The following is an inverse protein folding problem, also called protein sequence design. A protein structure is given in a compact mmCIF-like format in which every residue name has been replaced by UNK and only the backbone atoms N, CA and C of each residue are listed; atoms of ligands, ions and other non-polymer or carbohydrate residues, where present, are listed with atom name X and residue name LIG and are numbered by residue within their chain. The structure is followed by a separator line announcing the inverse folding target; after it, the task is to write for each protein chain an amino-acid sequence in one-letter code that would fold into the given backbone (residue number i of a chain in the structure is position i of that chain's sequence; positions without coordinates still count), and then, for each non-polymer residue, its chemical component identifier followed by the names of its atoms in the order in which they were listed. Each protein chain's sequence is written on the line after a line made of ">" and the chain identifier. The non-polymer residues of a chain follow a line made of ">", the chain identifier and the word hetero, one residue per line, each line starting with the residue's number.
data_IF_575393227170
#
_entry.id   IF_575393227170
#
_cell.length_a   1.000
_cell.length_b   1.000
_cell.length_c   1.000
_cell.angle_alpha   90.00
_cell.angle_beta   90.00
_cell.angle_gamma   90.00
#
_symmetry.space_group_name_H-M   'P 1'
#
loop_
_entity.id
_entity.type
_entity.pdbx_description
1 polymer ?
#
# COMPACT_ATOMS: atom_id res chain seq x y z
N UNK A 1 8.42 -24.70 9.08
CA UNK A 1 6.91 -24.24 8.63
C UNK A 1 6.51 -23.22 8.95
N UNK A 2 6.46 -22.31 8.35
CA UNK A 2 6.11 -20.60 8.48
C UNK A 2 4.39 -20.54 8.11
N UNK A 3 4.02 -20.58 9.63
CA UNK A 3 2.33 -20.36 9.68
C UNK A 3 2.54 -18.96 9.54
N UNK A 4 1.84 -17.99 8.63
CA UNK A 4 1.53 -17.18 8.64
C UNK A 4 0.21 -16.52 9.44
N UNK A 5 0.55 -16.15 10.56
CA UNK A 5 -0.86 -15.48 11.27
C UNK A 5 -1.12 -13.91 10.62
N UNK A 6 -2.46 -13.95 10.09
CA UNK A 6 -2.92 -12.56 9.62
C UNK A 6 -3.27 -12.41 11.02
N UNK A 7 -2.71 -10.99 11.46
CA UNK A 7 -3.10 -10.09 12.49
C UNK A 7 -4.50 -9.95 11.97
N UNK A 8 -5.82 -10.46 13.05
CA UNK A 8 -7.20 -9.91 12.96
C UNK A 8 -7.32 -8.56 12.74
N UNK A 9 -7.73 -7.51 11.31
CA UNK A 9 -7.65 -6.50 10.98
C UNK A 9 -8.53 -5.83 12.08
N UNK A 10 -8.87 -5.75 12.53
CA UNK A 10 -10.28 -5.40 13.72
C UNK A 10 -9.67 -4.56 14.86
N UNK A 11 -8.63 -4.67 15.37
CA UNK A 11 -8.07 -4.41 17.43
C UNK A 11 -7.42 -3.08 16.92
N UNK A 12 -6.31 -2.84 15.54
CA UNK A 12 -6.00 -2.23 15.44
C UNK A 12 -6.93 -0.77 14.93
N UNK A 13 -8.02 -1.10 14.46
CA UNK A 13 -9.09 0.04 14.07
C UNK A 13 -9.69 0.91 15.40
N UNK A 14 -9.36 0.16 16.30
CA UNK A 14 -10.75 1.16 17.45
C UNK A 14 -10.05 2.14 18.24
N UNK A 15 -8.56 2.28 18.46
CA UNK A 15 -8.50 3.11 19.36
C UNK A 15 -7.83 4.67 18.96
N UNK A 16 -7.37 4.68 17.55
CA UNK A 16 -6.78 6.10 16.83
C UNK A 16 -8.20 6.50 15.99
N UNK A 17 -9.33 6.10 16.11
CA UNK A 17 -10.26 5.77 15.50
C UNK A 17 -11.52 6.98 15.89
N UNK A 18 -11.74 6.66 17.38
CA UNK A 18 -13.04 7.54 18.07
C UNK A 18 -13.07 8.94 18.06
N UNK A 19 -11.40 9.79 17.85
CA UNK A 19 -11.50 11.15 17.73
C UNK A 19 -11.86 11.41 16.27
N UNK A 20 -11.24 10.88 15.51
CA UNK A 20 -11.45 11.53 13.95
C UNK A 20 -13.38 10.81 13.36
N UNK A 21 -13.39 9.72 14.09
CA UNK A 21 -14.70 9.38 13.42
C UNK A 21 -16.01 10.03 13.83
N UNK A 22 -15.80 11.22 15.17
CA UNK A 22 -16.93 11.57 15.64
C UNK A 22 -17.36 12.63 14.80
N UNK A 23 -16.48 13.79 14.55
CA UNK A 23 -16.61 14.37 13.10
C UNK A 23 -16.91 14.05 11.94
N UNK A 24 -15.82 12.98 11.44
CA UNK A 24 -16.74 12.63 10.20
C UNK A 24 -17.87 11.81 10.15
N UNK A 25 -18.39 10.73 11.29
CA UNK A 25 -19.75 10.37 11.58
C UNK A 25 -21.09 11.13 11.61
N UNK A 26 -20.61 12.57 12.20
CA UNK A 26 -21.71 13.76 11.97
C UNK A 26 -21.79 14.52 10.85
N UNK A 27 -20.44 14.25 9.88
CA UNK A 27 -20.50 14.89 8.70
C UNK A 27 -21.71 14.08 7.41
N UNK A 28 -22.96 14.34 7.18
CA UNK A 28 -23.72 13.47 6.64
C UNK A 28 -23.82 13.97 5.70
N UNK A 29 -23.31 13.42 3.96
CA UNK A 29 -23.41 13.93 2.71
C UNK A 29 -25.16 13.39 2.49
N UNK A 30 -25.86 14.23 2.09
CA UNK A 30 -27.33 13.69 1.69
C UNK A 30 -27.44 13.80 0.59
N UNK A 31 -27.07 14.75 -0.32
CA UNK A 31 -27.14 14.78 -1.86
C UNK A 31 -25.76 15.74 -2.44
N UNK A 32 -25.47 15.60 -3.41
CA UNK A 32 -24.27 15.79 -4.32
C UNK A 32 -23.59 17.04 -3.84
N UNK A 33 -24.42 18.26 -3.41
CA UNK A 33 -24.42 19.50 -3.27
C UNK A 33 -25.12 19.71 -1.54
N UNK A 34 -25.47 18.83 -1.13
CA UNK A 34 -25.65 18.73 0.36
C UNK A 34 -25.30 18.13 1.43
N UNK A 35 -24.75 18.75 2.11
CA UNK A 35 -24.18 18.25 3.43
C UNK A 35 -24.58 18.87 4.86
N UNK A 36 -24.60 17.78 5.69
CA UNK A 36 -25.41 18.13 6.72
C UNK A 36 -24.87 17.79 7.82
N UNK A 37 -24.73 19.38 9.41
CA UNK A 37 -24.02 18.82 10.29
C UNK A 37 -24.75 17.97 11.41
N UNK A 38 -24.73 16.84 11.87
CA UNK A 38 -24.81 15.88 12.65
C UNK A 38 -25.37 16.29 13.74
N UNK A 39 -25.03 17.32 14.93
CA UNK A 39 -25.20 17.91 16.14
C UNK A 39 -25.87 19.02 15.75
N UNK A 40 -26.53 19.74 14.63
CA UNK A 40 -27.46 20.96 14.87
C UNK A 40 -28.39 20.66 13.36
N UNK A 41 -28.22 20.05 12.86
CA UNK A 41 -28.80 19.39 11.46
C UNK A 41 -28.64 20.64 10.21
N UNK A 42 -28.50 21.34 10.45
CA UNK A 42 -28.05 22.61 9.89
C UNK A 42 -27.23 22.12 8.13
N UNK A 43 -27.93 22.33 7.28
CA UNK A 43 -27.14 21.43 5.75
C UNK A 43 -26.42 22.83 5.41
N UNK A 44 -24.88 22.73 4.44
CA UNK A 44 -24.74 23.36 3.36
C UNK A 44 -24.16 22.58 1.97
N UNK A 45 -23.58 24.05 1.30
CA UNK A 45 -23.72 23.09 0.11
C UNK A 45 -22.48 22.73 -0.24
N UNK A 46 -20.98 22.85 0.61
CA UNK A 46 -20.00 22.28 0.21
C UNK A 46 -19.46 21.97 1.70
N UNK A 47 -18.41 20.93 1.79
CA UNK A 47 -18.11 19.91 3.03
C UNK A 47 -17.31 21.24 3.16
N UNK A 48 -16.59 22.37 2.52
CA UNK A 48 -15.62 23.10 3.13
C UNK A 48 -16.60 24.34 4.51
N UNK A 49 -17.49 24.35 3.58
CA UNK A 49 -18.29 25.37 4.55
C UNK A 49 -19.02 24.32 6.17
N UNK A 50 -19.12 23.00 6.24
CA UNK A 50 -19.41 22.40 7.10
C UNK A 50 -18.43 22.39 7.43
N UNK A 51 -17.05 22.14 7.56
CA UNK A 51 -15.93 21.89 8.62
C UNK A 51 -15.49 22.91 8.79
N UNK A 52 -15.57 24.59 7.72
CA UNK A 52 -15.81 25.44 8.70
C UNK A 52 -16.97 25.82 10.06
N UNK A 53 -18.11 25.94 9.79
CA UNK A 53 -18.85 25.42 10.77
C UNK A 53 -19.15 24.49 11.68
N UNK A 54 -18.13 23.25 11.83
CA UNK A 54 -17.69 22.57 12.98
C UNK A 54 -16.56 23.17 13.94
N UNK A 55 -15.87 23.95 12.95
CA UNK A 55 -14.53 24.39 14.10
C UNK A 55 -14.82 26.13 14.82
N UNK A 56 -16.37 26.62 13.92
CA UNK A 56 -17.11 28.13 14.60
C UNK A 56 -17.60 27.59 15.48
N UNK A 57 -18.42 26.85 15.18
CA UNK A 57 -20.08 26.90 16.32
C UNK A 57 -19.95 25.15 17.24
N UNK A 58 -19.19 24.36 16.68
CA UNK A 58 -18.97 23.14 17.79
C UNK A 58 -17.56 22.74 17.94
N UNK A 59 -16.89 24.20 18.30
CA UNK A 59 -15.92 23.70 18.71
C UNK A 59 -15.34 23.61 20.01
N UNK A 60 -16.51 23.64 21.13
CA UNK A 60 -16.21 23.04 22.17
C UNK A 60 -17.01 21.72 22.47
N UNK A 61 -17.57 20.63 21.57
CA UNK A 61 -17.70 19.64 21.58
C UNK A 61 -16.48 18.52 21.14
N UNK A 62 -15.44 19.88 20.21
CA UNK A 62 -14.09 18.75 19.93
C UNK A 62 -13.12 19.07 21.64
N UNK A 63 -13.81 17.95 22.69
CA UNK A 63 -12.92 17.63 23.77
C UNK A 63 -11.39 18.03 23.74
N UNK A 64 -11.12 19.46 23.60
CA UNK A 64 -9.89 20.11 23.36
C UNK A 64 -8.85 19.90 24.50
N UNK A 65 -9.12 19.31 25.95
CA UNK A 65 -8.23 19.17 27.05
C UNK A 65 -7.52 17.92 27.02
N UNK A 66 -8.17 16.68 26.23
CA UNK A 66 -7.38 15.54 25.95
C UNK A 66 -6.63 15.21 24.22
N UNK A 67 -7.24 16.39 23.26
CA UNK A 67 -7.17 16.47 21.64
C UNK A 67 -5.77 16.86 21.56
N UNK A 68 -4.38 15.64 21.62
CA UNK A 68 -2.74 15.99 20.92
C UNK A 68 -3.19 15.89 19.64
N UNK A 69 -2.69 17.42 19.06
CA UNK A 69 -2.75 17.52 17.88
C UNK A 69 -1.67 16.43 17.00
N UNK A 70 -2.47 15.40 15.79
CA UNK A 70 -1.46 14.53 15.27
C UNK A 70 -0.31 15.62 14.41
N UNK A 71 -0.06 16.43 14.36
CA UNK A 71 0.86 17.41 13.31
C UNK A 71 1.90 17.45 14.80
N UNK A 72 2.01 17.54 16.08
CA UNK A 72 2.67 17.35 17.27
C UNK A 72 4.02 16.13 17.32
N UNK A 73 3.29 14.95 16.33
CA UNK A 73 3.72 13.63 16.93
C UNK A 73 4.61 13.72 15.47
N UNK A 74 4.53 14.67 14.45
CA UNK A 74 5.12 14.55 13.29
C UNK A 74 6.58 14.42 13.38
N UNK A 75 6.66 15.27 13.84
CA UNK A 75 8.90 15.44 14.01
C UNK A 75 9.23 14.43 15.08
N UNK A 76 8.36 13.22 15.50
CA UNK A 76 8.64 11.82 16.36
C UNK A 76 8.09 10.64 15.14
N UNK A 77 7.51 10.64 13.89
CA UNK A 77 6.81 9.70 13.37
C UNK A 77 7.32 10.23 11.94
N UNK A 78 8.41 11.17 11.58
CA UNK A 78 8.97 11.49 10.23
C UNK A 78 8.05 12.32 9.81
N UNK A 79 7.23 12.74 9.63
CA UNK A 79 6.05 12.32 8.43
C UNK A 79 6.64 13.19 7.41
N UNK A 80 7.62 14.58 7.57
CA UNK A 80 8.09 15.38 6.63
C UNK A 80 8.97 14.34 5.75
N UNK A 81 9.10 13.21 5.66
CA UNK A 81 9.66 12.24 4.96
C UNK A 81 9.17 12.03 3.84
N UNK A 82 7.55 11.78 4.02
CA UNK A 82 6.37 11.28 3.27
C UNK A 82 6.01 12.09 3.00
N UNK A 83 5.50 13.89 3.45
CA UNK A 83 4.99 14.63 2.43
C UNK A 83 6.52 15.56 1.59
N UNK A 84 7.28 15.64 2.08
CA UNK A 84 8.46 16.17 1.45
C UNK A 84 9.37 15.47 0.77
N UNK A 85 9.97 15.58 -0.47
CA UNK A 85 11.12 15.20 -0.60
C UNK A 85 12.51 15.73 -0.95
N UNK A 86 12.79 16.66 0.42
CA UNK A 86 13.44 17.23 0.05
C UNK A 86 14.39 16.86 1.56
N UNK A 87 15.23 17.01 1.07
CA UNK A 87 16.46 16.95 2.53
C UNK A 87 16.84 17.97 3.70
N UNK A 88 16.16 18.09 4.64
CA UNK A 88 16.05 18.82 5.56
C UNK A 88 18.31 19.32 5.61
N UNK A 89 18.07 20.91 5.19
CA UNK A 89 19.32 21.13 4.95
C UNK A 89 20.01 21.64 5.97
N UNK A 90 19.03 21.38 7.25
CA UNK A 90 19.53 22.33 8.50
C UNK A 90 20.97 21.16 9.30
N UNK A 91 21.81 21.93 10.17
CA UNK A 91 22.29 21.10 10.85
C UNK A 91 21.35 20.52 12.19
N UNK A 92 22.25 19.22 12.86
CA UNK A 92 21.26 18.42 13.50
C UNK A 92 21.22 19.17 14.85
N UNK A 93 20.04 19.42 15.29
CA UNK A 93 20.02 19.62 17.30
C UNK A 93 19.94 18.24 17.75
N UNK A 94 20.53 18.40 18.24
CA UNK A 94 20.65 17.14 19.82
C UNK A 94 19.79 17.65 20.58
N UNK A 95 18.97 18.71 21.20
CA UNK A 95 17.95 18.63 21.96
C UNK A 95 16.76 18.59 21.24
N UNK A 96 16.73 18.95 19.89
CA UNK A 96 15.55 18.14 18.93
C UNK A 96 15.12 16.58 18.90
N UNK A 97 16.05 16.70 17.91
CA UNK A 97 16.38 15.10 18.37
C UNK A 97 15.73 14.19 19.78
N UNK A 98 16.59 14.56 20.67
CA UNK A 98 16.27 13.97 21.66
C UNK A 98 14.92 14.38 22.55
N UNK A 99 14.09 15.46 22.60
CA UNK A 99 12.59 15.62 22.62
C UNK A 99 11.87 14.74 21.61
N UNK A 100 12.22 14.38 20.29
CA UNK A 100 11.52 13.70 19.24
C UNK A 100 11.36 12.14 19.75
N UNK A 101 12.93 12.20 20.19
CA UNK A 101 12.85 10.74 20.53
C UNK A 101 12.02 10.22 21.62
N UNK A 102 11.92 11.17 22.80
CA UNK A 102 11.23 10.62 23.96
C UNK A 102 9.28 10.75 23.40
N UNK A 103 8.91 11.69 22.66
CA UNK A 103 8.11 11.51 22.16
C UNK A 103 7.43 10.42 21.35
N UNK A 104 8.47 9.96 20.70
CA UNK A 104 8.57 8.67 19.87
C UNK A 104 8.31 7.00 20.68
N UNK A 105 8.89 7.26 21.80
CA UNK A 105 9.23 6.21 23.04
C UNK A 105 7.35 6.57 23.51
N UNK A 106 7.63 7.85 24.20
CA UNK A 106 5.94 7.68 24.66
C UNK A 106 4.76 7.04 23.82
N UNK A 107 4.64 7.16 22.66
CA UNK A 107 3.84 6.82 21.73
C UNK A 107 3.81 5.27 21.90
N UNK A 108 4.83 4.85 21.62
CA UNK A 108 5.49 3.58 21.78
C UNK A 108 4.74 2.49 22.67
N UNK A 109 5.33 2.93 24.08
CA UNK A 109 4.68 2.79 25.20
C UNK A 109 2.96 3.03 25.48
N UNK A 110 2.49 3.61 24.97
CA UNK A 110 0.84 4.14 24.74
C UNK A 110 0.35 3.33 24.21
N UNK A 111 0.47 3.31 22.64
CA UNK A 111 0.46 2.15 21.94
C UNK A 111 0.61 0.63 21.86
N UNK A 112 1.64 0.16 22.17
CA UNK A 112 1.76 -0.73 22.23
C UNK A 112 2.52 -1.58 24.24
N UNK A 113 1.90 -1.12 24.88
CA UNK A 113 2.49 -1.33 26.43
C UNK A 113 2.83 -2.86 26.07
N UNK A 114 4.11 -3.44 26.69
CA UNK A 114 4.85 -4.80 27.18
C UNK A 114 4.02 -5.72 27.86
N UNK A 115 3.49 -4.73 28.90
CA UNK A 115 2.40 -5.54 29.37
C UNK A 115 0.99 -6.22 29.01
N UNK A 116 0.55 -5.64 28.08
CA UNK A 116 -0.51 -6.34 27.19
C UNK A 116 -0.27 -8.00 26.26
N UNK A 117 1.22 -8.33 26.62
CA UNK A 117 1.67 -9.60 26.18
C UNK A 117 2.39 -10.10 24.98
N UNK A 118 3.07 -10.94 24.59
CA UNK A 118 4.08 -11.12 23.32
C UNK A 118 3.93 -10.42 22.44
N UNK A 119 2.55 -10.49 21.58
CA UNK A 119 2.39 -9.79 20.51
C UNK A 119 2.60 -8.39 20.72
N UNK A 120 1.56 -7.46 21.70
CA UNK A 120 2.53 -6.09 21.94
C UNK A 120 3.78 -5.70 22.31
N UNK A 121 4.62 -6.45 22.93
CA UNK A 121 5.91 -6.54 22.81
C UNK A 121 6.68 -6.25 22.16
N UNK A 122 6.33 -8.03 20.91
CA UNK A 122 6.83 -7.63 19.67
C UNK A 122 6.81 -6.34 18.74
N UNK A 123 5.66 -5.34 18.64
CA UNK A 123 5.19 -4.80 17.74
C UNK A 123 5.44 -3.47 18.81
N UNK A 124 5.83 -3.50 20.10
CA UNK A 124 6.58 -2.15 20.30
C UNK A 124 8.20 -2.19 20.22
N UNK A 125 8.69 -3.64 20.40
CA UNK A 125 10.43 -3.33 19.93
C UNK A 125 10.66 -3.17 18.56
N UNK A 126 9.61 -3.55 17.68
CA UNK A 126 9.29 -3.36 16.18
C UNK A 126 9.22 -1.47 16.21
N UNK A 127 8.29 -1.28 17.06
CA UNK A 127 8.03 0.24 16.80
C UNK A 127 9.21 1.17 16.86
N UNK A 128 9.98 0.85 18.15
CA UNK A 128 10.93 1.47 18.31
C UNK A 128 11.97 1.31 17.46
N UNK A 129 12.52 0.07 17.19
CA UNK A 129 13.63 0.22 15.82
C UNK A 129 13.27 0.81 14.72
N UNK A 130 12.03 0.55 14.02
CA UNK A 130 11.64 1.28 12.83
C UNK A 130 11.59 2.81 12.75
N UNK A 131 11.26 3.12 14.10
CA UNK A 131 10.71 4.85 13.91
C UNK A 131 11.73 5.56 15.22
N UNK A 132 11.69 5.04 16.45
CA UNK A 132 12.27 5.82 17.42
C UNK A 132 13.92 5.83 17.33
N UNK A 133 14.56 5.03 16.34
CA UNK A 133 16.29 4.48 16.48
C UNK A 133 16.43 5.33 15.62
N UNK A 134 16.09 5.99 14.50
CA UNK A 134 16.05 6.85 13.25
C UNK A 134 16.51 8.53 13.87
N UNK A 135 16.14 8.79 15.42
CA UNK A 135 16.75 9.98 16.20
C UNK A 135 18.32 9.63 16.54
N UNK A 136 18.62 9.60 15.88
CA UNK A 136 19.84 10.40 15.95
C UNK A 136 20.75 11.07 15.21
N UNK A 137 21.98 12.46 16.14
CA UNK A 137 22.78 13.08 14.77
C UNK A 137 23.66 12.22 14.01
N UNK A 138 23.92 11.27 14.22
CA UNK A 138 24.88 10.55 13.67
C UNK A 138 24.47 9.73 11.90
N UNK A 139 24.99 10.47 11.14
CA UNK A 139 24.11 10.44 9.46
C UNK A 139 24.39 8.88 8.97
N UNK A 140 24.00 7.58 9.97
CA UNK A 140 23.59 6.15 9.40
C UNK A 140 21.96 6.08 9.06
N UNK A 141 21.48 6.97 8.07
CA UNK A 141 19.91 7.16 7.54
C UNK A 141 19.26 5.83 7.58
N UNK A 142 18.12 5.73 8.30
CA UNK A 142 16.80 4.33 8.57
C UNK A 142 15.49 5.12 8.78
N UNK A 143 14.99 5.80 8.34
CA UNK A 143 13.38 6.56 8.26
C UNK A 143 12.46 5.28 8.02
N UNK A 144 13.14 4.51 7.29
CA UNK A 144 12.31 3.02 6.98
C UNK A 144 13.13 2.18 5.76
N UNK A 145 13.82 1.02 6.31
CA UNK A 145 14.02 -0.11 5.57
C UNK A 145 14.08 -1.30 6.15
N UNK A 146 12.71 -1.93 6.27
CA UNK A 146 12.11 -2.99 6.17
C UNK A 146 10.85 -3.36 6.11
N UNK A 147 10.43 -2.06 5.01
CA UNK A 147 9.08 -2.81 3.97
C UNK A 147 9.47 -3.29 3.04
N UNK A 148 9.53 -3.86 2.38
CA UNK A 148 10.07 -4.40 1.27
C UNK A 148 8.73 -4.16 0.17
N UNK A 149 9.39 -2.97 -0.61
CA UNK A 149 8.91 -2.86 -2.06
C UNK A 149 8.99 -4.22 -2.78
N UNK A 150 7.32 -5.33 -2.90
CA UNK A 150 7.39 -6.02 -3.52
C UNK A 150 7.56 -5.96 -4.61
N UNK A 151 8.63 -6.36 -5.14
CA UNK A 151 9.18 -6.06 -6.83
C UNK A 151 8.35 -6.97 -7.36
N UNK A 152 7.28 -7.96 -6.79
CA UNK A 152 6.10 -9.19 -7.53
C UNK A 152 5.59 -8.58 -8.23
N UNK A 153 5.56 -7.34 -8.62
CA UNK A 153 5.03 -6.28 -9.95
C UNK A 153 6.13 -6.48 -11.20
N UNK A 154 7.65 -6.30 -11.01
CA UNK A 154 8.02 -6.65 -11.82
C UNK A 154 8.34 -7.79 -12.51
N UNK A 155 8.36 -8.51 -11.83
CA UNK A 155 8.94 -10.02 -12.14
C UNK A 155 7.13 -10.92 -12.67
N UNK A 156 6.31 -9.71 -12.38
CA UNK A 156 5.12 -10.65 -12.91
C UNK A 156 4.63 -10.21 -14.16
N UNK A 157 5.20 -8.77 -14.47
CA UNK A 157 5.19 -8.55 -16.11
C UNK A 157 5.88 -8.92 -16.74
N UNK A 158 7.51 -9.22 -16.13
CA UNK A 158 8.46 -9.75 -16.67
C UNK A 158 7.88 -11.19 -17.51
N UNK A 159 7.35 -12.18 -16.76
CA UNK A 159 6.69 -13.27 -16.85
C UNK A 159 5.37 -13.28 -17.60
N UNK A 160 4.65 -12.54 -17.82
CA UNK A 160 3.25 -12.13 -18.53
C UNK A 160 3.98 -12.09 -20.06
N UNK A 161 5.13 -10.74 -20.13
CA UNK A 161 5.75 -10.19 -21.54
C UNK A 161 6.10 -11.69 -22.00
N UNK A 162 7.17 -12.37 -21.01
CA UNK A 162 7.40 -13.67 -21.92
C UNK A 162 6.78 -14.91 -22.14
N UNK A 163 5.53 -15.07 -21.41
CA UNK A 163 4.02 -15.94 -21.84
C UNK A 163 3.59 -15.48 -22.95
N UNK A 164 3.42 -14.07 -23.65
CA UNK A 164 3.05 -13.73 -24.48
C UNK A 164 3.53 -13.68 -25.58
N UNK A 165 5.04 -13.73 -25.61
CA UNK A 165 6.20 -14.21 -26.81
C UNK A 165 6.48 -15.67 -27.34
N UNK A 166 6.80 -16.42 -26.08
CA UNK A 166 6.14 -17.75 -26.18
C UNK A 166 4.85 -18.51 -26.28
N UNK A 167 4.30 -18.22 -26.18
CA UNK A 167 2.68 -18.97 -26.59
C UNK A 167 2.09 -18.99 -27.87
N UNK A 168 2.40 -17.64 -28.92
CA UNK A 168 2.00 -17.54 -30.22
C UNK A 168 3.12 -18.19 -31.34
N UNK A 169 4.65 -18.25 -30.58
CA UNK A 169 5.93 -18.74 -31.26
C UNK A 169 5.58 -20.34 -31.39
N UNK A 170 5.62 -20.77 -30.16
CA UNK A 170 4.78 -22.35 -30.09
C UNK A 170 3.65 -22.64 -31.04
N UNK A 171 2.62 -22.33 -30.96
CA UNK A 171 1.32 -22.73 -31.75
C UNK A 171 1.97 -21.91 -33.19
N UNK A 172 2.84 -21.09 -33.71
CA UNK A 172 3.52 -21.12 -35.26
C UNK A 172 4.06 -22.03 -35.64
N UNK A 173 5.09 -22.86 -34.95
CA UNK A 173 6.33 -23.91 -34.39
C UNK A 173 5.23 -25.34 -35.13
N UNK A 174 3.82 -25.65 -34.25
CA UNK A 174 3.49 -26.71 -34.38
C UNK A 174 2.29 -26.36 -36.09
N UNK A 175 2.03 -24.90 -36.19
CA UNK A 175 1.73 -24.89 -37.52
C UNK A 175 2.09 -25.12 -38.57
N UNK A 176 3.59 -24.79 -38.49
CA UNK A 176 4.33 -25.12 -39.69
C UNK A 176 5.03 -26.84 -39.48
N UNK A 177 5.14 -27.11 -38.40
CA UNK A 177 4.99 -28.98 -38.22
C UNK A 177 3.72 -29.28 -38.83
N UNK A 178 2.96 -28.99 -38.59
CA UNK A 178 1.51 -29.98 -39.44
C UNK A 178 1.10 -29.56 -40.75
N UNK A 179 1.56 -28.25 -41.08
CA UNK A 179 1.40 -28.04 -42.50
C UNK A 179 2.34 -28.82 -43.16
N UNK A 180 4.01 -28.92 -43.00
CA UNK A 180 4.77 -29.83 -43.13
C UNK A 180 4.50 -31.15 -43.20
N UNK A 181 4.17 -31.77 -42.24
CA UNK A 181 3.30 -32.96 -42.42
C UNK A 181 2.23 -33.60 -43.07
N UNK A 182 1.52 -32.06 -43.70
CA UNK A 182 0.41 -32.17 -44.29
C UNK A 182 0.86 -32.25 -45.77
N UNK A 183 1.82 -30.95 -45.88
CA UNK A 183 2.59 -31.21 -47.37
C UNK A 183 3.35 -32.65 -47.88
N UNK A 184 4.11 -33.36 -46.93
CA UNK A 184 4.51 -34.46 -46.69
C UNK A 184 3.84 -35.49 -47.61
N UNK A 185 3.01 -35.39 -46.49
CA UNK A 185 1.95 -36.80 -47.33
C UNK A 185 1.10 -36.46 -48.35
N UNK A 186 0.89 -35.20 -48.66
CA UNK A 186 0.08 -34.69 -49.78
C UNK A 186 0.70 -35.31 -51.39
N UNK A 187 2.43 -34.81 -51.14
CA UNK A 187 3.50 -35.10 -52.19
C UNK A 187 3.75 -36.78 -52.20
N UNK A 188 3.72 -37.36 -51.24
CA UNK A 188 3.71 -38.82 -51.27
C UNK A 188 2.59 -39.19 -52.19
N UNK A 189 1.27 -38.79 -51.86
CA UNK A 189 -0.10 -39.43 -52.68
C UNK A 189 0.12 -39.08 -53.86
N UNK A 190 0.79 -37.94 -54.78
CA UNK A 190 0.82 -37.83 -56.14
C UNK A 190 1.83 -38.78 -56.84
N UNK A 191 2.33 -39.47 -56.55
CA UNK A 191 2.88 -40.81 -57.54
C UNK A 191 1.73 -41.51 -57.17
N UNK A 192 0.99 -41.64 -57.81
CA UNK A 192 0.40 -42.73 -58.53
C UNK A 192 0.49 -43.46 -59.68
N UNK A 193 1.25 -44.60 -59.33
CA UNK A 193 1.77 -45.25 -61.19
C UNK A 193 0.49 -45.39 -61.72
N UNK A 194 0.77 -44.58 -63.06
CA UNK A 194 0.19 -45.49 -64.21
C UNK A 194 0.80 -46.42 -65.00
N UNK A 195 0.41 -47.42 -64.49
CA UNK A 195 0.73 -48.67 -65.60
C UNK A 195 1.58 -48.75 -67.09
N UNK A 196 2.57 -48.96 -67.01
CA UNK A 196 2.72 -48.75 -68.88
C UNK A 196 1.42 -49.82 -70.23
N UNK A 197 1.67 -49.32 -71.03
CA UNK A 197 1.03 -50.07 -72.33
C UNK A 197 2.40 -50.30 -72.67
N UNK A 198 2.78 -52.18 -73.05
CA UNK A 198 3.26 -52.39 -74.02
C UNK A 198 2.80 -52.31 -75.44
N UNK A 199 4.10 -51.85 -75.88
CA UNK A 199 4.75 -51.72 -77.64
C UNK A 199 3.82 -52.94 -78.40
N UNK A 200 3.88 -52.67 -79.80
CA UNK A 200 3.23 -53.36 -80.59
C UNK A 200 3.78 -54.70 -81.09
N UNK A 201 3.46 -56.01 -81.70
CA UNK A 201 3.39 -56.44 -83.05
C UNK A 201 2.61 -56.77 -83.81
#
# INVERSE_FOLDING_TARGET
>A
MLQNYIVPEKEVEQLGRLYKIDQEQHKIHVDVFEWKCGYCKKSFNDEKFLDKHFSTRHYNLLNTTDTKCLADLCGALHCDFVLSSKKPKSKCNPAAVAKNRHLCESVANSCFPVSQGPSASRLHEHFLRQFCDAHTCTGKDKPFPRGGKKKSGVFYLAISILTLMLLPLFYLLVFLYQREKRSGTQELRRIRKTGKKPKPS
#
